data_IF_787519236607
#
_entry.id   IF_787519236607
#
_cell.length_a   1.000
_cell.length_b   1.000
_cell.length_c   1.000
_cell.angle_alpha   90.00
_cell.angle_beta   90.00
_cell.angle_gamma   90.00
#
_symmetry.space_group_name_H-M   'P 1'
#
loop_
_entity.id
_entity.type
_entity.pdbx_description
1 polymer ?
#
# COMPACT_ATOMS: atom_id res chain seq x y z
N UNK A 1 -19.29 -2.42 20.43
CA UNK A 1 -18.65 -1.52 19.20
C UNK A 1 -17.52 -2.29 18.63
N UNK A 2 -17.27 -2.29 17.13
CA UNK A 2 -16.65 -3.07 16.31
C UNK A 2 -14.86 -2.63 16.73
N UNK A 3 -13.88 -3.32 16.38
CA UNK A 3 -13.17 -2.97 16.70
C UNK A 3 -12.25 -1.96 15.26
N UNK A 4 -11.74 -1.20 14.88
CA UNK A 4 -10.99 -0.90 14.11
C UNK A 4 -9.70 -1.28 14.07
N UNK A 5 -9.61 -2.48 12.70
CA UNK A 5 -8.55 -2.87 12.35
C UNK A 5 -7.43 -1.68 11.69
N UNK A 6 -5.90 -2.23 12.27
CA UNK A 6 -4.86 -1.47 11.58
C UNK A 6 -4.33 -2.19 10.81
N UNK A 7 -3.96 -1.36 9.83
CA UNK A 7 -2.59 -2.14 8.73
C UNK A 7 -1.43 -1.14 8.60
N UNK A 8 -0.74 -1.20 7.77
CA UNK A 8 0.49 -0.37 7.32
C UNK A 8 0.75 -0.31 5.68
N UNK A 9 1.03 0.50 4.81
CA UNK A 9 1.17 0.16 3.74
C UNK A 9 2.52 0.94 3.44
N UNK A 10 3.41 1.17 2.36
CA UNK A 10 4.38 1.85 1.39
C UNK A 10 4.02 2.40 0.31
N UNK A 11 4.19 3.43 0.24
CA UNK A 11 4.16 4.42 -1.42
C UNK A 11 6.01 3.86 -1.46
N UNK A 12 6.02 3.46 -2.48
CA UNK A 12 7.79 2.85 -3.19
C UNK A 12 7.77 4.01 -4.13
N UNK A 13 8.19 5.36 -3.89
CA UNK A 13 8.17 6.14 -5.10
C UNK A 13 9.65 6.30 -5.78
N UNK A 14 10.10 5.67 -7.15
CA UNK A 14 10.97 5.92 -8.15
C UNK A 14 11.15 7.03 -8.96
N UNK A 15 11.45 7.86 -8.94
CA UNK A 15 11.34 9.14 -9.70
C UNK A 15 9.91 10.22 -9.60
N UNK A 16 9.21 9.76 -10.78
CA UNK A 16 8.12 10.92 -10.69
C UNK A 16 7.03 9.09 -11.46
N UNK A 17 7.42 7.76 -10.26
CA UNK A 17 6.25 6.73 -10.29
C UNK A 17 6.52 6.42 -9.07
N UNK A 18 5.40 5.32 -8.69
CA UNK A 18 5.12 4.60 -7.56
C UNK A 18 4.65 3.42 -8.05
N UNK A 19 5.38 2.40 -7.19
CA UNK A 19 4.34 1.20 -7.18
C UNK A 19 3.34 0.90 -6.56
N UNK A 20 2.38 0.19 -7.31
CA UNK A 20 1.08 -0.21 -6.70
C UNK A 20 1.15 -1.87 -7.45
N UNK A 21 0.18 -2.94 -6.67
CA UNK A 21 0.04 -4.16 -7.04
C UNK A 21 -1.60 -3.93 -7.04
N UNK A 22 -1.63 -5.16 -7.57
CA UNK A 22 -3.46 -5.58 -8.59
C UNK A 22 -3.63 -6.92 -7.48
N UNK A 23 -4.57 -6.45 -6.04
CA UNK A 23 -5.30 -7.42 -5.57
C UNK A 23 -6.05 -8.97 -6.50
N UNK A 24 -5.46 -9.63 -5.90
CA UNK A 24 -6.30 -11.03 -6.43
C UNK A 24 -7.25 -11.08 -6.43
N UNK A 25 -8.11 -11.90 -7.44
CA UNK A 25 -9.65 -12.17 -7.68
C UNK A 25 -10.09 -12.33 -6.28
N UNK A 26 -9.48 -13.21 -5.14
CA UNK A 26 -10.14 -13.94 -4.14
C UNK A 26 -9.64 -13.01 -2.55
N UNK A 27 -9.62 -11.93 -3.00
CA UNK A 27 -9.04 -10.92 -2.24
C UNK A 27 -10.64 -10.10 -1.64
N UNK A 28 -10.47 -9.46 -0.28
CA UNK A 28 -11.91 -8.47 -0.34
C UNK A 28 -12.01 -7.80 -1.29
N UNK A 29 -11.12 -6.83 -2.08
CA UNK A 29 -11.10 -6.00 -2.52
C UNK A 29 -10.70 -6.62 -3.80
N UNK A 30 -11.11 -7.30 -4.92
CA UNK A 30 -10.37 -8.02 -5.55
C UNK A 30 -10.46 -7.12 -7.04
N UNK A 31 -9.38 -7.40 -7.99
CA UNK A 31 -9.07 -6.39 -8.29
C UNK A 31 -8.57 -5.38 -8.74
N UNK A 32 -8.52 -4.37 -7.50
CA UNK A 32 -8.33 -3.19 -7.16
C UNK A 32 -6.61 -2.99 -6.98
N UNK A 33 -6.10 -1.83 -7.48
CA UNK A 33 -4.47 -1.46 -7.14
C UNK A 33 -4.74 -0.67 -6.11
N UNK A 34 -3.76 -1.28 -5.65
CA UNK A 34 -2.93 -0.41 -4.39
C UNK A 34 -1.84 -0.59 -3.96
N UNK A 35 -1.42 -0.17 -2.67
CA UNK A 35 0.20 -0.14 -2.43
C UNK A 35 0.13 -1.51 -1.64
N UNK A 36 1.84 -1.89 -1.99
CA UNK A 36 1.74 -3.12 -0.91
C UNK A 36 1.55 -2.69 0.50
N UNK A 37 0.63 -3.42 1.13
CA UNK A 37 -0.19 -3.50 2.24
C UNK A 37 -0.82 -3.71 3.23
N UNK A 38 -0.34 -4.15 4.71
CA UNK A 38 -0.99 -5.69 4.97
C UNK A 38 -1.74 -5.55 6.52
N UNK A 39 -2.14 -5.92 7.30
CA UNK A 39 -2.73 -5.97 8.77
C UNK A 39 -1.51 -6.52 9.63
N UNK A 40 -1.73 -5.32 10.40
CA UNK A 40 -0.80 -5.29 11.99
C UNK A 40 -1.23 -6.09 12.69
N UNK A 41 -0.37 -7.24 13.08
CA UNK A 41 -0.61 -8.06 14.55
C UNK A 41 -0.94 -6.88 15.51
N UNK A 42 -1.41 -7.72 16.59
CA UNK A 42 -1.79 -7.18 18.07
C UNK A 42 0.11 -6.35 18.53
N UNK A 43 -0.08 -5.80 19.07
CA UNK A 43 0.89 -4.79 19.71
C UNK A 43 2.04 -4.65 18.48
N UNK A 44 1.80 -4.80 17.25
CA UNK A 44 2.97 -5.01 16.47
C UNK A 44 3.42 -3.24 16.23
N UNK A 45 4.46 -2.63 16.21
CA UNK A 45 4.30 -0.71 15.74
C UNK A 45 4.53 -1.10 13.98
N UNK A 46 3.52 -0.01 13.53
CA UNK A 46 3.46 0.54 12.36
C UNK A 46 5.00 -0.13 11.27
N UNK A 47 5.74 0.24 11.70
CA UNK A 47 7.07 0.38 10.98
C UNK A 47 7.57 -0.84 10.65
N UNK A 48 7.64 -1.62 11.75
CA UNK A 48 7.80 -3.12 11.85
C UNK A 48 6.73 -3.82 10.88
N UNK A 49 5.37 -3.71 11.36
CA UNK A 49 4.85 -4.22 10.03
C UNK A 49 4.55 -4.07 8.80
N UNK A 50 4.77 -2.70 8.40
CA UNK A 50 4.96 -2.79 6.69
C UNK A 50 6.24 -3.17 6.34
N UNK A 51 7.35 -3.45 6.84
CA UNK A 51 8.55 -4.17 6.47
C UNK A 51 8.29 -5.28 6.42
N UNK A 52 7.40 -6.09 7.58
CA UNK A 52 7.11 -7.31 7.13
C UNK A 52 6.40 -8.09 6.11
N UNK A 53 5.38 -6.87 5.89
CA UNK A 53 4.46 -7.38 5.45
C UNK A 53 4.59 -7.19 3.42
N UNK A 54 5.63 -6.31 3.68
CA UNK A 54 6.42 -6.03 2.26
C UNK A 54 6.91 -6.63 1.66
N UNK A 55 8.27 -7.81 2.68
CA UNK A 55 8.67 -8.67 2.45
C UNK A 55 7.98 -9.84 2.11
N UNK A 56 6.84 -10.09 3.04
CA UNK A 56 6.05 -11.81 3.00
C UNK A 56 4.90 -11.43 0.90
N UNK A 57 5.04 -10.23 0.83
CA UNK A 57 4.11 -9.87 -0.67
C UNK A 57 4.99 -9.68 -2.10
N UNK A 58 5.96 -9.46 -1.78
CA UNK A 58 7.40 -8.85 -2.31
C UNK A 58 8.07 -10.16 -2.94
N UNK A 59 9.01 -10.01 -1.37
CA UNK A 59 10.61 -11.27 -1.61
C UNK A 59 11.48 -9.81 -1.42
N UNK A 60 10.84 -8.68 -1.10
CA UNK A 60 12.36 -7.82 -0.43
C UNK A 60 11.95 -7.06 0.28
N UNK A 61 13.17 -6.76 0.92
CA UNK A 61 13.32 -5.96 2.04
C UNK A 61 13.65 -4.28 2.15
N UNK A 62 12.50 -3.84 2.30
CA UNK A 62 12.81 -1.76 2.51
C UNK A 62 13.80 -1.65 3.25
N UNK A 63 14.19 -1.06 2.82
CA UNK A 63 15.07 0.37 3.30
C UNK A 63 14.90 0.75 4.81
N UNK A 64 15.30 1.31 5.62
CA UNK A 64 15.55 1.87 6.66
C UNK A 64 14.97 3.27 6.62
N UNK A 65 15.12 3.94 5.59
CA UNK A 65 14.48 5.48 5.41
C UNK A 65 13.38 5.76 5.46
N UNK A 66 12.29 4.53 5.68
CA UNK A 66 10.73 4.78 5.52
C UNK A 66 10.35 6.19 6.51
N UNK A 67 9.67 6.83 5.84
CA UNK A 67 8.79 8.17 6.29
C UNK A 67 7.27 8.26 6.54
N UNK A 68 6.56 8.38 7.57
CA UNK A 68 5.32 8.10 7.75
C UNK A 68 4.92 9.12 7.20
N UNK A 69 3.84 9.38 5.77
CA UNK A 69 3.41 10.21 5.25
C UNK A 69 2.14 10.61 5.15
N UNK A 70 1.50 9.51 6.27
CA UNK A 70 -0.02 9.87 6.13
C UNK A 70 -0.73 8.97 6.88
N UNK A 71 -1.95 8.77 6.78
CA UNK A 71 -3.19 7.77 7.20
C UNK A 71 -4.22 8.09 6.14
N UNK A 72 -4.72 6.85 5.90
CA UNK A 72 -5.84 6.08 5.44
C UNK A 72 -6.96 5.53 6.10
N UNK A 73 -8.28 5.84 6.27
CA UNK A 73 -9.21 5.35 6.73
C UNK A 73 -9.82 4.52 5.72
N UNK A 74 -10.14 3.22 6.50
CA UNK A 74 -11.66 2.49 5.82
C UNK A 74 -12.55 2.87 6.27
N UNK A 75 -13.61 3.12 5.96
CA UNK A 75 -15.30 3.29 6.40
C UNK A 75 -15.67 2.22 6.27
N UNK A 76 -17.13 1.92 6.65
CA UNK A 76 -18.25 0.23 6.71
C UNK A 76 -18.91 1.03 5.79
N UNK A 77 -20.05 0.02 5.13
CA UNK A 77 -20.29 0.27 3.59
C UNK A 77 -21.19 1.42 3.62
N UNK A 78 -22.09 1.74 4.77
CA UNK A 78 -22.61 3.18 5.09
C UNK A 78 -21.88 4.80 4.90
N UNK A 79 -20.78 4.26 5.61
CA UNK A 79 -19.89 5.68 5.80
C UNK A 79 -20.00 5.96 7.30
N UNK A 80 -20.76 5.56 7.81
CA UNK A 80 -20.81 5.37 9.45
C UNK A 80 -20.00 5.64 10.68
N UNK A 81 -19.41 4.88 10.24
CA UNK A 81 -18.20 4.05 10.95
C UNK A 81 -16.63 3.57 10.56
N UNK A 82 -15.78 4.03 11.40
CA UNK A 82 -14.38 3.56 10.73
C UNK A 82 -14.22 1.93 11.02
N UNK A 83 -13.96 0.95 9.88
CA UNK A 83 -13.44 -0.07 10.21
C UNK A 83 -11.89 -0.31 10.42
N UNK A 84 -11.68 0.66 9.21
CA UNK A 84 -9.99 0.09 9.62
C UNK A 84 -8.81 1.74 9.45
N UNK A 85 -7.83 1.61 9.99
CA UNK A 85 -6.92 2.94 9.74
C UNK A 85 -5.26 2.28 9.13
N UNK A 86 -5.22 2.35 8.19
CA UNK A 86 -3.76 2.47 7.49
C UNK A 86 -2.75 2.98 7.66
N UNK A 87 -2.09 3.11 8.34
CA UNK A 87 -0.60 3.88 8.26
C UNK A 87 0.65 3.78 6.78
N UNK A 88 0.29 4.80 6.10
CA UNK A 88 1.03 4.74 5.07
C UNK A 88 2.72 5.58 5.05
N UNK A 89 3.34 4.49 4.68
CA UNK A 89 5.00 5.23 4.73
C UNK A 89 5.46 5.70 3.50
N UNK A 90 6.26 5.97 3.19
CA UNK A 90 6.95 6.58 2.24
C UNK A 90 8.56 5.82 1.59
N UNK A 91 9.24 5.50 0.89
CA UNK A 91 10.40 4.95 1.01
C UNK A 91 10.49 5.70 -0.71
N UNK A 92 11.33 6.32 -1.01
CA UNK A 92 12.00 6.53 -2.10
C UNK A 92 13.84 5.94 -2.56
N UNK A 93 13.50 5.64 -3.86
CA UNK A 93 14.32 5.12 -4.48
C UNK A 93 14.76 5.05 -5.53
N UNK A 94 16.04 5.13 -5.83
CA UNK A 94 16.55 5.10 -7.33
C UNK A 94 16.59 4.06 -8.11
N UNK A 95 16.31 3.11 -7.81
CA UNK A 95 15.95 1.94 -8.90
C UNK A 95 14.23 1.39 -8.55
N UNK A 96 13.88 1.06 -9.51
CA UNK A 96 12.80 0.07 -9.73
C UNK A 96 12.75 -0.89 -8.70
N UNK A 97 11.81 -1.74 -7.79
CA UNK A 97 11.67 -2.58 -7.46
C UNK A 97 10.92 -3.38 -8.49
N UNK A 98 11.03 -4.91 -8.60
CA UNK A 98 10.24 -5.61 -9.27
C UNK A 98 9.97 -6.77 -8.20
N UNK A 99 8.67 -6.69 -7.64
CA UNK A 99 8.19 -7.44 -6.85
C UNK A 99 8.64 -9.22 -7.59
N UNK A 100 8.79 -10.31 -6.51
CA UNK A 100 9.04 -11.54 -6.79
C UNK A 100 8.06 -12.27 -6.22
N UNK A 101 6.76 -12.07 -7.23
CA UNK A 101 5.49 -12.85 -6.22
C UNK A 101 5.52 -14.24 -5.99
N UNK A 102 5.97 -14.88 -7.43
CA UNK A 102 6.18 -16.32 -7.35
C UNK A 102 7.25 -16.67 -5.87
N UNK A 103 8.23 -15.99 -5.58
CA UNK A 103 9.23 -16.66 -4.89
C UNK A 103 8.46 -16.29 -3.37
N UNK A 104 7.85 -15.10 -3.31
CA UNK A 104 7.54 -14.29 -2.20
C UNK A 104 5.77 -15.10 -1.15
N UNK A 105 6.00 -15.20 0.54
CA UNK A 105 5.45 -16.26 1.45
C UNK A 105 4.03 -15.82 0.69
N UNK A 106 3.63 -14.46 0.27
CA UNK A 106 2.51 -13.84 0.92
C UNK A 106 2.21 -13.11 -1.34
N UNK A 107 2.52 -13.84 -1.74
CA UNK A 107 2.70 -13.37 -3.22
C UNK A 107 1.79 -13.57 -4.00
N UNK A 108 0.98 -14.52 -3.64
CA UNK A 108 -0.46 -14.61 -3.98
C UNK A 108 -1.47 -13.65 -4.11
N UNK A 109 -1.53 -12.97 -3.06
CA UNK A 109 -2.32 -11.35 -2.69
C UNK A 109 -2.51 -10.93 -3.81
N UNK A 110 -1.39 -11.13 -4.71
CA UNK A 110 -1.55 -10.00 -5.97
C UNK A 110 -1.41 -10.60 -7.37
N UNK A 111 -1.61 -10.05 -8.28
CA UNK A 111 -1.66 -10.92 -9.80
C UNK A 111 -0.65 -10.19 -10.59
N UNK A 112 -0.48 -9.17 -10.32
CA UNK A 112 0.44 -8.13 -11.27
C UNK A 112 1.13 -6.91 -10.18
N UNK A 113 2.34 -6.42 -10.13
CA UNK A 113 2.45 -5.44 -10.05
C UNK A 113 3.59 -4.00 -10.97
N UNK A 114 3.26 -2.77 -10.76
CA UNK A 114 3.85 -1.72 -11.73
C UNK A 114 4.25 -0.21 -11.01
N UNK A 115 5.03 0.40 -11.77
CA UNK A 115 5.13 1.66 -11.75
C UNK A 115 4.32 2.37 -12.29
N UNK A 116 3.73 3.54 -12.03
CA UNK A 116 2.95 4.54 -12.21
C UNK A 116 3.04 5.95 -11.98
N UNK A 117 2.58 6.78 -12.91
CA UNK A 117 3.14 7.86 -12.92
C UNK A 117 1.68 9.07 -12.53
N UNK A 118 1.64 9.88 -12.28
CA UNK A 118 0.28 10.88 -11.42
C UNK A 118 -0.64 10.45 -12.80
N UNK A 119 -0.38 10.45 -13.81
CA UNK A 119 -1.13 10.36 -15.09
C UNK A 119 -1.67 9.35 -15.47
N UNK A 120 -1.56 8.13 -15.05
CA UNK A 120 -1.63 6.92 -15.48
C UNK A 120 -1.99 6.42 -14.31
N UNK A 121 -2.29 6.96 -13.09
CA UNK A 121 -2.83 6.08 -11.65
C UNK A 121 -4.11 5.14 -12.30
N UNK A 122 -4.21 3.90 -11.91
CA UNK A 122 -5.47 3.04 -12.26
C UNK A 122 -6.06 2.95 -10.68
N UNK A 123 -6.60 4.52 -10.53
CA UNK A 123 -8.05 3.97 -9.62
C UNK A 123 -8.94 4.28 -9.77
N UNK A 124 -9.93 3.87 -10.03
CA UNK A 124 -11.14 4.14 -10.24
C UNK A 124 -11.84 5.15 -10.04
N UNK A 125 -11.50 6.09 -8.50
CA UNK A 125 -12.47 6.80 -7.97
C UNK A 125 -11.32 7.77 -7.77
N UNK A 126 -10.85 8.82 -8.02
CA UNK A 126 -9.66 9.74 -7.92
C UNK A 126 -9.99 11.03 -6.67
N UNK A 127 -11.32 10.13 -6.17
CA UNK A 127 -11.28 10.92 -4.87
C UNK A 127 -11.01 10.02 -3.54
N UNK A 128 -10.43 8.52 -3.76
CA UNK A 128 -10.11 7.82 -2.68
C UNK A 128 -8.95 8.32 -2.02
N UNK A 129 -9.15 8.05 -0.62
CA UNK A 129 -7.75 8.82 0.05
C UNK A 129 -6.53 8.37 -0.51
N UNK A 130 -6.36 7.01 -1.04
CA UNK A 130 -4.81 6.57 -0.92
C UNK A 130 -4.71 7.43 -2.25
N UNK A 131 -5.25 7.40 -3.25
CA UNK A 131 -5.61 8.08 -4.64
C UNK A 131 -4.87 9.53 -3.89
N UNK A 132 -5.60 10.24 -3.63
CA UNK A 132 -5.42 12.07 -3.09
C UNK A 132 -4.14 11.75 -2.26
N UNK A 133 -3.68 10.73 -1.74
CA UNK A 133 -2.25 11.09 -1.06
C UNK A 133 -1.14 10.43 -1.97
N UNK A 134 -1.15 9.96 -2.82
CA UNK A 134 0.06 9.73 -3.75
C UNK A 134 -0.29 10.67 -4.72
N UNK A 135 -1.33 11.49 -5.21
CA UNK A 135 -1.64 12.29 -5.93
C UNK A 135 -0.39 13.82 -5.37
N UNK A 136 -0.68 13.77 -4.08
CA UNK A 136 0.11 15.15 -3.23
C UNK A 136 1.57 14.51 -3.38
N UNK A 137 2.07 13.48 -3.28
CA UNK A 137 3.42 13.05 -3.22
C UNK A 137 4.25 13.53 -4.74
N UNK A 138 3.66 13.17 -5.52
CA UNK A 138 3.65 12.43 -7.06
C UNK A 138 3.81 14.32 -7.70
N UNK A 139 2.74 15.43 -7.01
CA UNK A 139 3.25 16.88 -7.05
C UNK A 139 4.32 17.67 -6.56
N UNK A 140 4.64 16.56 -5.11
CA UNK A 140 5.65 17.23 -4.64
C UNK A 140 6.95 17.18 -5.28
N UNK A 141 7.77 18.58 -5.56
CA UNK A 141 9.12 18.16 -6.11
C UNK A 141 10.32 18.83 -4.91
#
# INVERSE_FOLDING_TARGET
>A
MKEVKRYSGVIVKCGDEVLLCKRNANDSLPGQWSVPCGRLEDGEHPMDGVQREFQEETNYTLDNDLKLCGFVKRYNRDGSEIRGLMYVFLMESDTKINPDLENAIDGDEHTECGYFDLENLPFDDKNDQLCRLITRILKKK
#
